data_IF_000670137816
#
_entry.id   IF_000670137816
#
_cell.length_a   1.000
_cell.length_b   1.000
_cell.length_c   1.000
_cell.angle_alpha   90.00
_cell.angle_beta   90.00
_cell.angle_gamma   90.00
#
_symmetry.space_group_name_H-M   'P 1'
#
loop_
_entity.id
_entity.type
_entity.pdbx_description
1 polymer ?
#
# COMPACT_ATOMS: atom_id res chain seq x y z
N UNK A 1 35.41 -0.61 -47.98
CA UNK A 1 34.42 -1.29 -47.97
C UNK A 1 32.89 -0.08 -47.60
N UNK A 2 32.24 0.21 -48.31
CA UNK A 2 30.85 1.11 -47.92
C UNK A 2 29.61 0.87 -48.14
N UNK A 3 28.62 0.41 -47.36
CA UNK A 3 27.03 0.51 -47.42
C UNK A 3 26.44 0.95 -46.06
N UNK A 4 25.77 2.22 -45.55
CA UNK A 4 25.11 3.09 -46.27
C UNK A 4 23.07 2.55 -46.30
N UNK A 5 22.49 3.16 -45.28
CA UNK A 5 20.83 2.96 -45.50
C UNK A 5 20.79 4.86 -45.11
N UNK A 6 20.25 5.60 -46.33
CA UNK A 6 19.29 6.04 -46.75
C UNK A 6 18.90 7.68 -46.17
N UNK A 7 19.48 8.54 -46.56
CA UNK A 7 19.05 9.89 -47.48
C UNK A 7 18.42 9.46 -48.70
N UNK A 8 16.94 10.03 -48.41
CA UNK A 8 16.23 9.74 -49.73
C UNK A 8 16.64 10.90 -51.08
N UNK A 9 17.35 10.84 -51.98
CA UNK A 9 17.20 11.82 -52.93
C UNK A 9 16.81 11.17 -53.94
N UNK A 10 15.92 12.10 -54.76
CA UNK A 10 14.83 11.58 -56.57
C UNK A 10 15.88 13.03 -57.10
N UNK A 11 16.37 12.43 -58.10
CA UNK A 11 16.75 13.04 -59.11
C UNK A 11 15.71 13.22 -60.35
N UNK A 12 15.12 14.31 -60.85
CA UNK A 12 14.72 13.96 -62.39
C UNK A 12 15.45 15.34 -63.09
N UNK A 13 15.31 14.83 -64.32
CA UNK A 13 16.12 15.45 -65.48
C UNK A 13 14.92 16.82 -66.00
N UNK A 14 15.03 17.95 -66.52
CA UNK A 14 14.72 18.88 -67.29
C UNK A 14 13.59 18.87 -68.37
N UNK A 15 12.40 19.31 -68.20
CA UNK A 15 11.62 19.93 -68.89
C UNK A 15 10.01 20.60 -68.53
N UNK A 16 10.04 21.78 -68.51
CA UNK A 16 8.32 21.74 -68.50
C UNK A 16 7.38 22.14 -67.52
N UNK A 17 7.05 23.34 -66.72
CA UNK A 17 5.48 23.72 -66.72
C UNK A 17 5.32 23.87 -65.51
N UNK A 18 5.27 25.09 -64.78
CA UNK A 18 4.54 25.92 -64.24
C UNK A 18 4.00 25.22 -62.90
N UNK A 19 4.23 25.95 -61.34
CA UNK A 19 3.24 26.04 -60.72
C UNK A 19 1.85 24.63 -60.04
N UNK A 20 1.94 24.15 -59.27
CA UNK A 20 1.21 23.49 -57.95
C UNK A 20 1.75 22.84 -56.67
N UNK A 21 0.96 23.29 -55.89
CA UNK A 21 0.61 22.82 -54.72
C UNK A 21 1.60 21.56 -53.67
N UNK A 22 2.21 22.02 -52.74
CA UNK A 22 2.65 21.22 -52.10
C UNK A 22 1.69 20.52 -50.78
N UNK A 23 1.09 19.50 -51.15
CA UNK A 23 0.24 18.87 -50.39
C UNK A 23 0.57 18.08 -49.35
N UNK A 24 -0.69 18.15 -47.70
CA UNK A 24 -0.13 17.52 -46.84
C UNK A 24 0.17 15.74 -46.82
N UNK A 25 1.97 15.68 -46.22
CA UNK A 25 1.94 14.53 -46.11
C UNK A 25 1.87 14.26 -44.49
N UNK A 26 0.54 14.24 -43.91
CA UNK A 26 0.94 13.21 -43.01
C UNK A 26 1.77 13.26 -41.24
N UNK A 27 1.68 14.65 -40.53
CA UNK A 27 1.67 14.84 -39.37
C UNK A 27 1.00 13.86 -38.38
N UNK A 28 1.24 12.62 -38.52
CA UNK A 28 0.49 11.44 -38.01
C UNK A 28 1.18 10.47 -36.71
N UNK A 29 2.10 11.24 -36.09
CA UNK A 29 2.74 10.62 -34.87
C UNK A 29 1.91 11.31 -33.89
N UNK A 30 0.62 10.23 -33.52
CA UNK A 30 -0.23 10.51 -32.71
C UNK A 30 0.61 11.16 -31.12
N UNK A 31 0.74 11.86 -30.24
CA UNK A 31 1.12 11.93 -29.32
C UNK A 31 0.65 10.77 -28.11
N UNK A 32 1.85 9.81 -27.77
CA UNK A 32 1.79 8.80 -27.21
C UNK A 32 2.13 9.25 -25.28
N UNK A 33 0.84 9.31 -25.13
CA UNK A 33 0.97 9.46 -23.76
C UNK A 33 1.70 8.58 -23.12
N UNK A 34 2.77 9.46 -22.37
CA UNK A 34 4.00 8.63 -21.63
C UNK A 34 2.94 8.43 -19.91
N UNK A 35 3.41 7.44 -19.75
CA UNK A 35 2.70 6.80 -18.46
C UNK A 35 3.46 6.76 -16.82
N UNK A 36 2.84 7.15 -15.91
CA UNK A 36 3.11 7.64 -14.53
C UNK A 36 3.20 5.72 -13.97
N UNK A 37 4.54 5.51 -13.86
CA UNK A 37 4.85 3.82 -13.21
C UNK A 37 5.21 4.18 -11.84
N UNK A 38 4.52 3.53 -10.79
CA UNK A 38 4.98 2.81 -9.57
C UNK A 38 5.23 1.61 -9.39
N UNK A 39 6.19 1.06 -8.42
CA UNK A 39 6.38 -0.19 -7.86
C UNK A 39 6.64 -0.13 -6.15
N UNK A 40 5.91 -1.30 -5.93
CA UNK A 40 6.02 -0.97 -4.14
C UNK A 40 6.56 -2.61 -4.26
N UNK A 41 7.51 -3.03 -3.21
CA UNK A 41 8.02 -3.66 -3.11
C UNK A 41 7.47 -4.98 -2.63
N UNK A 42 7.72 -6.45 -3.52
CA UNK A 42 7.37 -7.67 -3.15
C UNK A 42 6.84 -8.27 -1.57
N UNK A 43 7.97 -7.73 -0.44
CA UNK A 43 7.40 -7.65 0.93
C UNK A 43 6.38 -6.89 1.67
N UNK A 44 6.32 -5.64 1.09
CA UNK A 44 5.18 -4.98 1.39
C UNK A 44 3.92 -5.33 0.88
N UNK A 45 3.91 -5.76 -0.62
CA UNK A 45 2.59 -6.50 -1.15
C UNK A 45 2.49 -8.24 -0.33
N UNK A 46 3.74 -8.69 0.22
CA UNK A 46 2.82 -9.58 0.75
C UNK A 46 2.48 -9.46 2.67
N UNK A 47 2.81 -8.31 2.84
CA UNK A 47 2.88 -7.92 3.91
C UNK A 47 1.10 -7.31 4.10
N UNK A 48 0.99 -6.53 3.01
CA UNK A 48 -0.28 -6.43 2.74
C UNK A 48 -1.31 -7.20 2.92
N UNK A 49 -1.02 -8.54 2.00
CA UNK A 49 -1.67 -9.10 1.79
C UNK A 49 -2.35 -10.69 3.35
N UNK A 50 -0.66 -10.61 3.70
CA UNK A 50 -1.16 -11.18 5.21
C UNK A 50 -1.60 -10.67 6.60
N UNK A 51 -1.60 -9.54 6.21
CA UNK A 51 -2.51 -8.25 7.21
C UNK A 51 -3.84 -8.65 6.47
N UNK A 52 -4.22 -8.83 5.25
CA UNK A 52 -5.71 -8.94 4.85
C UNK A 52 -6.46 -9.86 5.47
N UNK A 53 -5.35 -10.77 5.52
CA UNK A 53 -5.93 -12.29 6.00
C UNK A 53 -6.05 -12.31 7.40
N UNK A 54 -4.96 -11.27 8.28
CA UNK A 54 -5.32 -11.87 9.57
C UNK A 54 -6.11 -11.28 10.10
N UNK A 55 -6.42 -10.04 9.34
CA UNK A 55 -7.94 -9.03 9.44
C UNK A 55 -9.00 -9.82 9.17
N UNK A 56 -9.07 -11.11 8.44
CA UNK A 56 -10.44 -11.68 8.15
C UNK A 56 -10.15 -13.11 9.00
N UNK A 57 -9.32 -13.51 9.60
CA UNK A 57 -9.19 -14.55 10.56
C UNK A 57 -9.63 -13.76 11.88
N UNK A 58 -9.66 -12.52 12.60
CA UNK A 58 -9.93 -11.81 13.32
C UNK A 58 -11.11 -11.41 13.32
N UNK A 59 -11.90 -10.99 12.50
CA UNK A 59 -12.95 -11.00 12.18
C UNK A 59 -14.46 -11.74 11.98
N UNK A 60 -13.57 -13.28 11.97
CA UNK A 60 -14.32 -14.26 12.14
C UNK A 60 -14.15 -14.72 13.84
N UNK A 61 -13.43 -14.29 14.46
CA UNK A 61 -12.93 -14.60 16.03
C UNK A 61 -14.30 -13.78 16.52
N UNK A 62 -14.27 -12.56 16.30
CA UNK A 62 -15.17 -11.20 16.81
C UNK A 62 -16.67 -11.90 16.64
N UNK A 63 -16.84 -12.63 15.28
CA UNK A 63 -18.05 -12.98 14.98
C UNK A 63 -18.50 -14.56 15.74
N UNK A 64 -17.31 -15.11 16.23
CA UNK A 64 -17.77 -16.33 16.57
C UNK A 64 -17.87 -15.93 18.71
N UNK A 65 -17.17 -14.85 19.08
CA UNK A 65 -17.32 -14.30 20.38
C UNK A 65 -18.70 -13.59 20.47
N UNK A 66 -19.40 -12.82 19.63
CA UNK A 66 -20.81 -12.67 19.63
C UNK A 66 -21.58 -13.89 19.81
N UNK A 67 -21.26 -14.54 18.84
CA UNK A 67 -22.63 -15.76 18.93
C UNK A 67 -22.64 -16.46 20.32
N UNK A 68 -21.55 -16.84 20.49
CA UNK A 68 -21.32 -17.39 22.01
C UNK A 68 -22.32 -16.67 23.08
N UNK A 69 -22.03 -15.14 22.99
CA UNK A 69 -22.49 -14.18 23.68
C UNK A 69 -23.60 -14.01 24.00
N UNK A 70 -24.36 -14.26 22.34
CA UNK A 70 -26.21 -14.37 22.80
C UNK A 70 -26.32 -15.93 22.72
N UNK A 71 -25.86 -16.88 22.53
CA UNK A 71 -26.36 -18.20 23.09
C UNK A 71 -26.11 -18.82 24.97
N UNK A 72 -25.07 -17.63 25.23
CA UNK A 72 -25.06 -17.43 26.71
C UNK A 72 -25.91 -16.25 27.54
N UNK A 73 -26.48 -15.56 26.83
CA UNK A 73 -27.50 -14.85 26.89
C UNK A 73 -28.94 -14.78 26.86
N UNK A 74 -29.23 -15.83 26.10
CA UNK A 74 -30.55 -16.93 26.03
C UNK A 74 -30.41 -17.76 26.96
N UNK A 75 -29.51 -18.71 27.49
CA UNK A 75 -29.39 -19.26 28.53
C UNK A 75 -29.74 -18.63 29.84
N UNK A 76 -29.16 -17.96 30.12
CA UNK A 76 -29.21 -17.00 31.03
C UNK A 76 -30.84 -16.69 31.15
N UNK A 77 -31.75 -16.13 29.81
CA UNK A 77 -33.00 -16.01 30.06
C UNK A 77 -33.90 -16.73 30.47
N UNK A 78 -33.41 -18.22 29.74
CA UNK A 78 -34.24 -19.71 30.31
C UNK A 78 -34.25 -19.65 31.30
N UNK A 79 -33.00 -19.79 32.03
CA UNK A 79 -33.00 -20.33 33.76
C UNK A 79 -33.95 -19.18 34.54
N UNK A 80 -33.68 -17.95 34.13
CA UNK A 80 -34.77 -16.85 34.52
C UNK A 80 -35.87 -17.23 34.43
N UNK A 81 -36.58 -17.66 33.42
CA UNK A 81 -38.28 -17.80 33.69
C UNK A 81 -37.99 -19.15 33.99
N UNK A 82 -37.44 -20.24 33.79
CA UNK A 82 -37.48 -21.51 34.99
C UNK A 82 -37.53 -20.94 36.18
N UNK A 83 -37.00 -19.86 37.17
CA UNK A 83 -36.89 -19.87 38.67
C UNK A 83 -38.06 -19.45 38.74
N UNK A 84 -38.39 -17.91 37.85
CA UNK A 84 -39.67 -17.35 38.03
C UNK A 84 -41.05 -18.52 38.13
N UNK A 85 -40.67 -19.40 37.48
CA UNK A 85 -42.11 -20.89 37.38
C UNK A 85 -42.31 -21.43 37.68
N UNK A 86 -40.86 -21.83 38.51
CA UNK A 86 -40.66 -22.68 40.18
C UNK A 86 -41.51 -21.96 41.08
N UNK A 87 -40.86 -20.37 41.44
CA UNK A 87 -41.53 -19.58 42.54
C UNK A 87 -43.18 -19.89 42.31
N UNK A 88 -43.80 -19.48 41.21
CA UNK A 88 -45.41 -18.94 41.08
C UNK A 88 -45.97 -20.57 41.45
N UNK A 89 -45.47 -21.40 40.86
CA UNK A 89 -45.93 -22.64 41.67
C UNK A 89 -46.22 -23.27 42.66
N UNK A 90 -45.11 -22.51 43.74
CA UNK A 90 -44.58 -22.79 44.97
C UNK A 90 -46.02 -21.74 45.62
N UNK A 91 -45.87 -20.71 44.99
CA UNK A 91 -47.14 -19.61 45.41
C UNK A 91 -47.92 -20.19 45.78
N UNK A 92 -48.69 -21.08 44.61
CA UNK A 92 -49.83 -22.08 44.13
C UNK A 92 -50.02 -23.40 44.64
N UNK A 93 -49.27 -23.83 45.12
CA UNK A 93 -49.12 -24.53 46.19
C UNK A 93 -49.13 -24.49 47.73
N UNK A 94 -48.55 -23.37 47.94
CA UNK A 94 -48.81 -23.08 49.37
C UNK A 94 -50.60 -22.41 50.16
N UNK A 95 -51.02 -21.89 48.64
CA UNK A 95 -52.78 -21.52 48.72
C UNK A 95 -53.42 -22.43 48.76
N UNK A 96 -53.24 -23.60 48.33
CA UNK A 96 -53.91 -24.57 48.06
C UNK A 96 -54.17 -25.43 49.36
N UNK A 97 -53.25 -25.11 50.27
CA UNK A 97 -53.14 -25.79 51.71
C UNK A 97 -54.39 -25.14 52.79
N UNK A 98 -55.13 -25.79 52.90
CA UNK A 98 -56.10 -25.42 53.70
C UNK A 98 -55.96 -24.61 55.10
N UNK A 99 -55.89 -23.38 55.18
CA UNK A 99 -55.57 -23.09 56.55
C UNK A 99 -57.14 -23.79 57.57
N UNK A 100 -56.50 -24.54 58.34
CA UNK A 100 -57.61 -24.62 59.42
C UNK A 100 -57.32 -24.08 60.40
N UNK A 101 -58.32 -22.97 60.52
CA UNK A 101 -58.65 -22.30 61.66
C UNK A 101 -59.47 -22.94 62.40
N UNK A 102 -58.10 -23.32 63.94
CA UNK A 102 -59.16 -23.99 64.94
C UNK A 102 -57.97 -23.62 66.10
N UNK A 103 -57.86 -22.58 66.68
CA UNK A 103 -57.17 -22.03 67.53
C UNK A 103 -58.29 -21.84 68.73
N UNK A 104 -58.51 -22.94 69.13
CA UNK A 104 -59.06 -23.25 70.80
C UNK A 104 -58.38 -23.07 71.54
N UNK A 105 -58.41 -22.09 72.91
CA UNK A 105 -57.33 -21.76 73.75
C UNK A 105 -57.52 -22.78 74.95
N UNK A 106 -56.01 -23.38 74.89
CA UNK A 106 -55.51 -24.08 76.48
C UNK A 106 -54.53 -23.86 76.87
N UNK A 107 -54.46 -24.04 77.63
CA UNK A 107 -52.81 -23.09 78.72
C UNK A 107 -51.66 -23.95 78.40
N UNK A 108 -50.55 -23.04 78.55
CA UNK A 108 -49.11 -23.99 78.26
C UNK A 108 -49.01 -24.56 79.51
N UNK A 109 -48.71 -25.75 78.63
CA UNK A 109 -47.62 -27.11 79.79
C UNK A 109 -47.14 -28.04 78.41
N UNK A 110 -45.32 -27.78 78.71
CA UNK A 110 -44.43 -28.64 78.22
C UNK A 110 -44.32 -28.42 76.87
N UNK A 111 -42.73 -27.65 76.67
CA UNK A 111 -41.41 -28.21 75.45
C UNK A 111 -41.42 -29.68 75.68
N UNK A 112 -42.15 -30.40 74.53
CA UNK A 112 -41.57 -31.16 73.83
C UNK A 112 -40.67 -31.15 73.28
N UNK A 113 -40.00 -31.72 72.96
CA UNK A 113 -38.97 -31.54 71.67
C UNK A 113 -39.12 -32.00 70.64
N UNK A 114 -40.55 -31.68 70.17
CA UNK A 114 -41.10 -32.77 68.69
C UNK A 114 -39.73 -32.55 67.63
N UNK A 115 -39.51 -33.85 67.56
CA UNK A 115 -38.62 -34.01 66.07
C UNK A 115 -39.33 -33.45 65.13
N UNK A 116 -39.47 -32.32 64.34
CA UNK A 116 -39.78 -32.07 63.09
C UNK A 116 -39.48 -32.65 62.22
N UNK A 117 -40.58 -33.86 61.44
CA UNK A 117 -40.59 -34.33 60.18
C UNK A 117 -39.79 -33.52 59.38
N UNK A 118 -38.61 -33.78 58.59
CA UNK A 118 -37.90 -33.07 57.45
C UNK A 118 -39.33 -33.01 56.42
N UNK A 119 -39.78 -32.00 55.46
CA UNK A 119 -40.31 -32.32 54.55
C UNK A 119 -39.13 -32.52 53.23
N UNK A 120 -38.97 -33.46 52.94
CA UNK A 120 -37.88 -33.94 51.97
C UNK A 120 -37.83 -33.49 50.55
N UNK A 121 -39.25 -33.34 50.28
CA UNK A 121 -39.44 -32.83 48.59
C UNK A 121 -39.20 -31.25 48.72
N UNK A 122 -39.45 -30.60 50.01
CA UNK A 122 -39.48 -29.56 50.25
C UNK A 122 -37.86 -28.86 49.83
N UNK A 123 -37.10 -29.77 50.83
CA UNK A 123 -35.48 -29.83 50.52
C UNK A 123 -35.11 -29.65 49.36
N UNK A 124 -35.77 -30.91 48.33
CA UNK A 124 -34.93 -31.22 47.38
C UNK A 124 -35.52 -29.87 46.04
N UNK A 125 -36.89 -29.35 46.34
CA UNK A 125 -36.86 -27.96 45.61
C UNK A 125 -36.03 -26.92 45.51
N UNK A 126 -35.38 -26.34 47.39
CA UNK A 126 -34.74 -25.71 47.62
C UNK A 126 -33.45 -25.61 46.80
N UNK A 127 -32.91 -26.90 46.86
CA UNK A 127 -31.62 -27.28 46.24
C UNK A 127 -31.60 -26.94 44.76
N UNK A 128 -32.77 -27.38 44.57
CA UNK A 128 -32.80 -27.45 42.48
C UNK A 128 -32.59 -25.64 42.31
N UNK A 129 -33.39 -24.78 43.13
CA UNK A 129 -33.49 -23.59 43.37
C UNK A 129 -31.73 -23.01 43.46
N UNK A 130 -31.07 -23.34 44.70
CA UNK A 130 -30.05 -23.05 44.87
C UNK A 130 -28.93 -23.24 43.74
N UNK A 131 -29.19 -24.48 42.98
CA UNK A 131 -28.22 -24.94 41.24
C UNK A 131 -28.87 -24.07 40.52
N UNK A 132 -29.94 -23.45 40.11
CA UNK A 132 -29.98 -22.53 39.24
C UNK A 132 -29.07 -21.17 39.27
N UNK A 133 -29.66 -20.55 40.66
CA UNK A 133 -29.35 -19.30 41.08
C UNK A 133 -27.75 -19.85 40.60
N UNK A 134 -26.75 -20.43 41.52
CA UNK A 134 -25.49 -20.53 41.05
C UNK A 134 -25.10 -20.51 39.78
N UNK A 135 -25.73 -21.55 38.97
CA UNK A 135 -25.61 -21.67 37.36
C UNK A 135 -25.38 -20.43 36.56
N UNK A 136 -26.89 -19.68 37.04
CA UNK A 136 -27.07 -18.13 36.48
C UNK A 136 -25.77 -17.35 36.87
N UNK A 137 -24.87 -17.59 38.11
CA UNK A 137 -24.12 -16.32 38.79
C UNK A 137 -23.14 -16.84 37.81
N UNK A 138 -22.80 -18.01 37.30
CA UNK A 138 -21.52 -18.47 36.50
C UNK A 138 -21.48 -18.14 34.89
N UNK A 139 -22.42 -18.27 34.53
CA UNK A 139 -23.12 -17.72 33.03
C UNK A 139 -22.79 -16.13 33.05
N UNK A 140 -23.62 -15.72 34.10
CA UNK A 140 -23.10 -14.10 34.18
C UNK A 140 -21.81 -13.46 34.10
N UNK A 141 -20.87 -14.17 34.85
CA UNK A 141 -19.24 -14.41 34.77
C UNK A 141 -19.17 -14.34 33.58
N UNK A 142 -18.99 -15.62 32.43
CA UNK A 142 -18.78 -15.82 31.37
C UNK A 142 -19.59 -15.27 30.29
N UNK A 143 -20.36 -14.72 29.86
CA UNK A 143 -20.93 -13.56 29.40
C UNK A 143 -19.79 -12.33 29.50
N UNK A 144 -19.93 -12.06 30.81
CA UNK A 144 -18.75 -10.55 31.04
C UNK A 144 -17.43 -10.64 30.43
N UNK A 145 -17.19 -12.19 30.71
CA UNK A 145 -15.67 -12.53 30.15
C UNK A 145 -15.76 -12.37 28.13
N UNK A 146 -16.95 -12.86 28.00
CA UNK A 146 -16.90 -12.82 26.51
C UNK A 146 -16.90 -11.59 25.78
N UNK A 147 -17.79 -10.53 26.58
CA UNK A 147 -17.94 -9.11 26.49
C UNK A 147 -16.25 -8.92 26.14
N UNK A 148 -15.76 -8.33 27.37
CA UNK A 148 -14.38 -7.60 27.11
C UNK A 148 -13.90 -8.65 25.81
N UNK A 149 -13.49 -10.13 25.85
CA UNK A 149 -12.61 -10.46 24.61
C UNK A 149 -13.48 -9.59 23.11
N UNK A 150 -15.03 -9.81 22.85
CA UNK A 150 -15.08 -8.77 21.63
C UNK A 150 -14.97 -7.66 21.75
N UNK A 151 -15.05 -6.90 22.49
CA UNK A 151 -14.01 -5.45 22.52
C UNK A 151 -12.68 -5.32 22.50
N UNK A 152 -11.68 -6.55 22.91
CA UNK A 152 -10.08 -6.06 22.60
C UNK A 152 -10.21 -7.05 21.73
N UNK A 153 -10.74 -7.88 20.95
CA UNK A 153 -10.39 -7.93 19.72
C UNK A 153 -10.83 -7.40 18.55
N UNK A 154 -11.73 -6.41 18.71
CA UNK A 154 -12.23 -5.40 18.00
C UNK A 154 -10.78 -4.25 18.20
N UNK A 155 -10.45 -4.04 19.12
CA UNK A 155 -9.68 -3.31 19.07
C UNK A 155 -8.09 -3.22 18.09
N UNK A 156 -7.97 -4.75 18.28
CA UNK A 156 -6.88 -5.46 17.36
C UNK A 156 -7.32 -5.02 16.09
N UNK A 157 -8.61 -5.53 15.73
CA UNK A 157 -9.01 -5.49 14.63
C UNK A 157 -9.01 -3.99 13.86
N UNK A 158 -9.33 -3.17 14.81
CA UNK A 158 -9.14 -1.68 14.41
C UNK A 158 -7.73 -0.93 14.06
N UNK A 159 -6.65 -1.51 15.02
CA UNK A 159 -5.44 -1.52 14.97
C UNK A 159 -4.73 -1.98 13.53
N UNK A 160 -5.29 -3.06 12.90
CA UNK A 160 -5.33 -3.68 12.03
C UNK A 160 -5.11 -2.93 10.97
N UNK A 161 -6.34 -2.03 10.77
CA UNK A 161 -6.99 -1.26 9.53
C UNK A 161 -5.89 -0.14 9.40
N UNK A 162 -5.39 0.56 10.30
CA UNK A 162 -4.42 1.55 10.52
C UNK A 162 -3.20 0.78 9.59
N UNK A 163 -2.77 -0.14 10.24
CA UNK A 163 -1.58 -0.63 9.68
C UNK A 163 -1.43 -1.04 8.09
N UNK A 164 -2.89 -1.11 7.61
CA UNK A 164 -3.30 -1.66 6.42
C UNK A 164 -3.07 0.13 5.53
N UNK A 165 -3.52 0.86 6.51
CA UNK A 165 -3.73 2.03 5.44
C UNK A 165 -2.50 2.66 5.31
N UNK A 166 -1.63 2.57 6.38
CA UNK A 166 -0.17 3.22 6.43
C UNK A 166 0.36 2.22 5.15
N UNK A 167 0.53 1.18 5.31
CA UNK A 167 1.42 -0.18 4.22
C UNK A 167 0.98 0.50 2.63
N UNK A 168 -0.46 0.31 2.20
CA UNK A 168 -0.95 1.24 1.06
C UNK A 168 -0.34 2.25 1.08
N UNK A 169 -0.08 3.35 1.94
CA UNK A 169 0.59 4.94 1.67
C UNK A 169 2.19 4.63 1.78
N UNK A 170 3.22 3.79 1.91
CA UNK A 170 4.27 3.79 1.45
C UNK A 170 4.35 3.55 -0.06
N UNK A 171 4.64 5.55 -0.36
CA UNK A 171 4.92 5.42 -1.83
C UNK A 171 6.52 4.37 -2.07
N UNK A 172 5.72 4.26 -2.87
CA UNK A 172 6.49 3.10 -3.87
C UNK A 172 8.14 3.48 -4.74
N UNK A 173 8.84 2.96 -5.19
CA UNK A 173 9.51 3.46 -6.71
C UNK A 173 8.47 4.56 -7.59
N UNK A 174 8.70 5.82 -7.76
CA UNK A 174 8.32 6.35 -9.25
C UNK A 174 8.78 6.36 -10.11
N UNK A 175 8.31 6.37 -11.57
CA UNK A 175 8.90 7.29 -12.72
C UNK A 175 7.93 7.77 -13.46
N UNK A 176 7.83 8.73 -13.36
CA UNK A 176 6.91 9.83 -14.70
C UNK A 176 7.31 10.36 -15.25
N UNK A 177 7.40 10.38 -16.51
CA UNK A 177 8.29 10.93 -17.78
C UNK A 177 7.04 12.19 -17.74
N UNK A 178 5.90 12.47 -17.61
CA UNK A 178 5.15 14.02 -17.74
C UNK A 178 5.77 14.75 -16.51
N UNK A 179 6.65 14.46 -15.75
CA UNK A 179 7.27 15.49 -14.62
C UNK A 179 7.95 14.20 -13.71
N UNK A 180 8.77 15.18 -14.58
CA UNK A 180 10.88 14.68 -13.70
C UNK A 180 11.27 15.03 -12.62
N UNK A 181 9.87 16.09 -11.89
CA UNK A 181 10.36 16.52 -10.29
C UNK A 181 9.48 16.11 -9.56
N UNK A 182 8.81 14.68 -9.78
CA UNK A 182 8.53 13.92 -9.13
C UNK A 182 9.40 12.97 -8.35
N UNK A 183 9.83 12.82 -7.45
CA UNK A 183 10.53 12.05 -6.59
C UNK A 183 9.95 10.85 -7.02
N UNK A 184 11.54 9.76 -7.22
CA UNK A 184 11.13 8.46 -7.34
C UNK A 184 11.10 7.48 -6.36
N UNK A 185 11.56 8.08 -5.01
CA UNK A 185 11.91 7.42 -3.88
C UNK A 185 13.02 5.86 -3.90
N UNK A 186 14.05 5.85 -5.38
CA UNK A 186 14.59 4.87 -5.22
C UNK A 186 15.73 4.42 -4.37
N UNK A 187 15.80 3.56 -3.85
CA UNK A 187 17.12 3.61 -2.61
C UNK A 187 17.82 3.66 -3.61
N UNK A 188 19.73 3.38 -2.76
CA UNK A 188 21.00 3.27 -3.34
C UNK A 188 21.38 1.42 -3.71
N UNK A 189 20.15 0.92 -2.72
CA UNK A 189 20.29 -0.92 -3.45
C UNK A 189 19.71 -0.92 -4.51
N UNK A 190 18.46 -0.59 -4.28
CA UNK A 190 17.53 -0.74 -5.38
C UNK A 190 17.70 -0.34 -6.99
N UNK A 191 18.87 1.05 -6.84
CA UNK A 191 19.28 1.67 -7.79
C UNK A 191 20.50 0.87 -8.52
N UNK A 192 21.07 -0.04 -7.60
CA UNK A 192 22.34 -0.86 -7.74
C UNK A 192 21.45 -2.18 -8.44
N UNK A 193 20.56 -3.06 -7.72
CA UNK A 193 20.07 -3.40 -8.94
C UNK A 193 19.58 -3.44 -9.95
N UNK A 194 18.74 -2.70 -10.49
CA UNK A 194 18.42 -2.23 -11.48
C UNK A 194 19.36 -2.14 -12.53
N UNK A 195 20.68 -1.29 -12.34
CA UNK A 195 21.66 -0.90 -12.83
C UNK A 195 22.84 -2.16 -13.28
N UNK A 196 22.23 -3.44 -12.35
CA UNK A 196 23.19 -4.60 -12.34
C UNK A 196 23.30 -5.03 -14.05
N UNK A 197 25.05 -5.24 -14.43
CA UNK A 197 25.74 -5.48 -15.15
C UNK A 197 26.08 -4.84 -16.26
N UNK A 198 26.12 -3.21 -15.58
CA UNK A 198 26.31 -1.92 -16.71
C UNK A 198 27.28 -1.44 -16.09
N UNK A 199 28.10 -0.89 -16.43
CA UNK A 199 29.14 0.03 -16.13
C UNK A 199 28.53 1.64 -15.57
N UNK A 200 27.45 1.29 -15.24
CA UNK A 200 26.84 2.80 -14.69
C UNK A 200 26.48 2.51 -13.27
N UNK A 201 26.67 0.85 -12.69
CA UNK A 201 26.01 0.74 -11.72
C UNK A 201 26.70 1.04 -10.40
N UNK A 202 27.97 1.45 -10.68
CA UNK A 202 29.28 1.80 -9.94
C UNK A 202 28.18 4.31 -9.59
N UNK A 203 27.52 4.62 -10.32
CA UNK A 203 26.93 5.42 -9.69
C UNK A 203 25.84 5.60 -9.50
N UNK A 204 25.36 4.46 -9.13
CA UNK A 204 23.86 4.54 -8.18
C UNK A 204 23.94 5.33 -6.81
N UNK A 205 24.91 5.66 -6.11
CA UNK A 205 24.79 6.65 -5.15
C UNK A 205 24.96 8.18 -5.79
N UNK A 206 24.99 8.21 -6.87
CA UNK A 206 25.15 9.77 -7.50
C UNK A 206 23.78 9.65 -8.00
N UNK A 207 23.24 8.83 -8.57
CA UNK A 207 21.51 9.30 -9.20
C UNK A 207 20.77 9.55 -7.86
N UNK A 208 20.87 9.15 -6.46
CA UNK A 208 20.01 8.82 -5.48
C UNK A 208 20.40 10.70 -5.05
N UNK A 209 21.14 11.28 -4.92
CA UNK A 209 22.21 12.02 -4.85
C UNK A 209 21.48 13.25 -5.11
N UNK A 210 21.33 12.97 -6.22
CA UNK A 210 21.15 14.25 -7.79
C UNK A 210 19.61 14.32 -7.56
N UNK A 211 19.28 13.31 -7.28
CA UNK A 211 17.34 13.83 -6.35
C UNK A 211 17.17 14.10 -5.39
N UNK A 212 17.41 13.76 -4.09
CA UNK A 212 17.83 14.51 -3.16
C UNK A 212 18.11 15.96 -3.31
N UNK A 213 19.52 16.49 -3.88
CA UNK A 213 19.96 17.71 -3.93
C UNK A 213 18.92 18.43 -4.98
N UNK A 214 19.18 18.19 -5.84
CA UNK A 214 18.62 18.86 -7.12
C UNK A 214 16.93 18.45 -7.59
N UNK A 215 15.99 17.30 -6.83
CA UNK A 215 14.89 17.23 -6.83
C UNK A 215 13.76 16.67 -8.25
N UNK A 216 15.31 16.42 -8.98
CA UNK A 216 15.34 15.35 -10.17
C UNK A 216 14.62 14.11 -9.99
N UNK A 217 13.42 13.16 -10.42
CA UNK A 217 13.71 11.98 -10.66
C UNK A 217 14.85 11.13 -11.03
N UNK A 218 15.30 10.33 -10.01
CA UNK A 218 16.66 9.63 -10.50
C UNK A 218 16.60 8.50 -11.26
N UNK A 219 15.89 8.07 -11.69
CA UNK A 219 15.40 7.28 -12.64
C UNK A 219 15.45 8.03 -13.98
N UNK A 220 15.00 9.05 -14.42
CA UNK A 220 15.14 9.88 -15.46
C UNK A 220 16.83 10.08 -15.83
N UNK A 221 17.28 10.31 -14.85
CA UNK A 221 18.44 10.91 -14.65
C UNK A 221 19.55 9.73 -15.60
N UNK A 222 19.05 8.72 -14.89
CA UNK A 222 20.02 7.19 -15.04
C UNK A 222 19.71 6.66 -16.53
N UNK A 223 18.04 7.01 -16.66
CA UNK A 223 17.86 6.79 -18.34
C UNK A 223 18.25 7.66 -18.99
N UNK A 224 18.50 8.82 -19.06
CA UNK A 224 19.76 9.82 -19.96
C UNK A 224 20.56 8.99 -19.94
N UNK A 225 21.82 8.98 -19.20
CA UNK A 225 22.91 8.53 -18.94
C UNK A 225 22.79 7.26 -19.95
N UNK A 226 22.16 5.97 -19.20
CA UNK A 226 22.19 5.17 -19.83
C UNK A 226 21.87 5.35 -22.10
N UNK A 227 21.22 6.08 -22.24
CA UNK A 227 21.15 6.31 -23.78
C UNK A 227 21.90 7.26 -24.16
N UNK A 228 22.73 7.93 -23.75
CA UNK A 228 23.85 9.01 -24.13
C UNK A 228 25.18 8.32 -24.05
N UNK A 229 25.81 7.67 -22.68
CA UNK A 229 26.62 6.64 -23.06
C UNK A 229 26.77 5.09 -23.10
N UNK A 230 25.53 4.95 -24.13
CA UNK A 230 25.63 3.26 -24.27
C UNK A 230 25.94 2.20 -23.15
N UNK A 231 25.22 2.51 -21.90
CA UNK A 231 24.98 2.07 -20.38
C UNK A 231 26.43 2.22 -20.07
N UNK A 232 27.34 2.81 -20.16
CA UNK A 232 28.80 3.80 -19.50
C UNK A 232 29.67 2.89 -20.51
N UNK A 233 29.19 2.10 -21.22
CA UNK A 233 30.13 1.41 -22.22
C UNK A 233 31.14 2.05 -23.37
N UNK A 234 30.18 3.39 -23.55
CA UNK A 234 31.17 4.05 -24.66
C UNK A 234 32.35 5.17 -24.78
N UNK A 235 33.37 4.94 -25.59
CA UNK A 235 34.66 5.71 -25.46
C UNK A 235 34.25 6.48 -24.52
N UNK A 236 33.28 7.68 -25.54
CA UNK A 236 33.37 8.79 -24.89
C UNK A 236 33.40 9.17 -23.19
N UNK A 237 32.53 8.28 -22.71
CA UNK A 237 32.20 7.85 -21.32
C UNK A 237 33.17 7.37 -20.65
N UNK A 238 34.24 5.87 -21.29
CA UNK A 238 35.43 6.09 -20.30
C UNK A 238 36.16 6.63 -20.35
N UNK A 239 36.88 7.64 -21.65
CA UNK A 239 38.25 8.27 -21.49
C UNK A 239 37.84 9.53 -21.79
N UNK A 240 36.91 9.99 -21.51
CA UNK A 240 36.46 12.00 -21.35
C UNK A 240 35.39 12.34 -20.01
N UNK A 241 35.30 10.85 -19.65
CA UNK A 241 33.88 11.03 -18.29
C UNK A 241 32.97 11.74 -18.70
N UNK A 242 32.25 11.65 -19.82
CA UNK A 242 30.70 12.51 -20.50
C UNK A 242 30.36 11.08 -20.91
N UNK A 243 28.92 11.06 -19.32
CA UNK A 243 28.21 10.03 -19.47
C UNK A 243 26.67 10.92 -19.79
N UNK A 244 26.41 11.81 -20.22
CA UNK A 244 25.51 12.58 -20.71
C UNK A 244 25.34 13.06 -22.19
N UNK A 245 26.26 12.72 -22.80
CA UNK A 245 27.01 14.03 -24.32
C UNK A 245 26.71 15.50 -24.01
N UNK A 246 27.05 15.99 -22.74
CA UNK A 246 26.61 17.35 -21.90
C UNK A 246 27.89 18.14 -23.17
N UNK A 247 27.12 19.07 -23.82
CA UNK A 247 28.16 19.62 -24.90
C UNK A 247 28.68 19.56 -25.77
N UNK A 248 27.96 18.04 -26.38
CA UNK A 248 28.32 17.44 -28.08
C UNK A 248 27.40 17.60 -29.14
N UNK A 249 27.71 18.51 -30.03
CA UNK A 249 26.76 19.32 -30.98
C UNK A 249 27.53 18.08 -31.98
N UNK A 250 28.71 17.84 -32.78
CA UNK A 250 28.90 16.66 -33.86
C UNK A 250 29.74 15.94 -33.14
N UNK A 251 29.97 14.59 -33.95
CA UNK A 251 31.05 13.64 -33.76
C UNK A 251 32.05 14.11 -33.58
N UNK A 252 32.57 14.80 -34.04
CA UNK A 252 34.15 15.13 -33.82
C UNK A 252 34.25 16.66 -32.93
N UNK A 253 32.69 16.66 -31.99
CA UNK A 253 32.90 17.93 -30.99
C UNK A 253 34.15 17.10 -29.39
N UNK A 254 34.64 17.83 -28.92
CA UNK A 254 35.22 17.05 -27.48
C UNK A 254 34.18 17.07 -26.37
N UNK A 255 33.31 17.89 -26.75
CA UNK A 255 31.99 18.16 -25.19
C UNK A 255 32.39 18.48 -24.18
N UNK A 256 31.78 19.22 -22.86
CA UNK A 256 31.92 19.60 -22.19
C UNK A 256 32.37 18.41 -21.11
N UNK A 257 33.82 18.13 -21.07
CA UNK A 257 34.05 16.99 -20.45
C UNK A 257 34.53 17.31 -18.65
N UNK A 258 34.53 16.04 -18.07
CA UNK A 258 34.54 16.78 -16.38
C UNK A 258 36.10 15.40 -15.89
N UNK A 259 36.63 16.16 -14.35
CA UNK A 259 37.03 15.50 -13.96
C UNK A 259 36.70 13.72 -13.29
N UNK A 260 35.03 13.28 -13.63
CA UNK A 260 35.06 12.34 -13.07
C UNK A 260 33.47 12.05 -13.94
N UNK A 261 32.86 10.58 -13.74
CA UNK A 261 31.84 10.29 -14.57
C UNK A 261 30.36 11.39 -13.45
N UNK A 262 30.94 11.05 -12.03
CA UNK A 262 29.90 11.56 -11.24
C UNK A 262 30.13 12.98 -11.18
N UNK A 263 31.28 14.23 -11.80
CA UNK A 263 31.68 15.37 -11.72
C UNK A 263 30.41 15.81 -12.96
N UNK A 264 30.22 14.68 -13.89
CA UNK A 264 29.41 14.90 -15.51
C UNK A 264 28.10 14.70 -15.35
N UNK A 265 27.68 13.88 -14.40
CA UNK A 265 26.46 13.86 -14.04
C UNK A 265 25.69 14.59 -13.52
N UNK A 266 26.19 15.00 -11.96
CA UNK A 266 26.06 16.39 -11.54
C UNK A 266 26.11 17.48 -11.95
N UNK A 267 27.36 17.86 -13.20
CA UNK A 267 26.73 18.96 -14.09
C UNK A 267 25.52 19.03 -15.07
N UNK A 268 25.43 18.31 -15.36
CA UNK A 268 24.28 17.94 -16.58
C UNK A 268 23.01 17.71 -15.58
N UNK A 269 22.57 17.50 -14.36
CA UNK A 269 21.50 17.45 -13.44
C UNK A 269 21.69 19.16 -12.66
N UNK A 270 22.56 19.56 -12.91
CA UNK A 270 22.55 21.04 -12.35
C UNK A 270 21.91 21.57 -13.84
N UNK A 271 22.28 21.59 -15.01
CA UNK A 271 22.25 22.30 -16.22
C UNK A 271 21.14 21.82 -16.27
N UNK A 272 19.98 20.67 -16.33
CA UNK A 272 18.70 20.57 -16.32
C UNK A 272 18.09 21.18 -15.30
N UNK A 273 18.54 21.30 -13.98
CA UNK A 273 17.62 22.01 -12.94
C UNK A 273 17.28 23.38 -12.95
N UNK A 274 18.58 23.85 -13.48
CA UNK A 274 18.78 25.48 -13.28
C UNK A 274 18.08 25.85 -15.08
N UNK A 275 18.15 25.34 -15.96
CA UNK A 275 17.55 26.08 -17.00
C UNK A 275 16.39 25.20 -17.89
N UNK A 276 16.19 24.06 -17.47
CA UNK A 276 14.90 23.19 -18.08
C UNK A 276 13.59 23.23 -16.79
N UNK A 277 14.06 23.21 -15.39
CA UNK A 277 13.12 22.70 -14.63
C UNK A 277 13.09 24.23 -13.88
N UNK A 278 13.59 24.68 -13.41
CA UNK A 278 13.16 25.97 -12.89
C UNK A 278 12.22 26.99 -13.61
N UNK A 279 11.30 27.14 -13.03
CA UNK A 279 10.05 28.43 -14.03
C UNK A 279 10.36 29.60 -13.74
N UNK A 280 10.68 29.56 -15.37
CA UNK A 280 11.20 30.86 -16.14
C UNK A 280 12.78 30.81 -16.18
N UNK A 281 12.89 29.61 -16.34
CA UNK A 281 14.45 29.70 -16.97
C UNK A 281 14.62 29.41 -18.65
N UNK A 282 15.58 29.59 -18.98
CA UNK A 282 15.35 30.17 -20.37
C UNK A 282 14.78 29.00 -21.58
N UNK A 283 14.97 27.75 -21.00
CA UNK A 283 14.27 26.25 -21.37
C UNK A 283 13.30 25.98 -20.98
N UNK A 284 12.33 26.61 -20.12
CA UNK A 284 11.48 26.12 -19.39
C UNK A 284 9.70 25.71 -20.09
N UNK A 285 10.08 24.60 -20.64
CA UNK A 285 9.03 24.10 -21.56
C UNK A 285 8.35 23.06 -20.65
N UNK A 286 8.36 23.20 -19.44
CA UNK A 286 7.28 22.30 -18.72
C UNK A 286 8.34 21.17 -18.05
N UNK A 287 8.09 20.25 -17.13
CA UNK A 287 8.94 19.35 -16.83
C UNK A 287 8.61 17.70 -17.05
N UNK A 288 7.94 18.02 -18.08
CA UNK A 288 8.15 16.56 -18.61
C UNK A 288 9.53 16.54 -19.38
N UNK A 289 9.64 15.11 -19.99
CA UNK A 289 10.72 15.03 -20.63
C UNK A 289 10.51 15.37 -22.00
N UNK A 290 9.29 15.66 -22.31
CA UNK A 290 9.01 16.12 -23.63
C UNK A 290 9.10 17.85 -23.86
N UNK A 291 8.86 18.43 -22.29
CA UNK A 291 9.30 19.45 -22.38
C UNK A 291 10.99 20.14 -22.34
N UNK A 292 11.70 19.12 -21.38
CA UNK A 292 13.00 19.29 -21.50
C UNK A 292 13.43 18.70 -23.28
N UNK A 293 12.92 17.92 -23.36
CA UNK A 293 13.79 18.01 -25.72
C UNK A 293 13.77 18.80 -26.23
N UNK A 294 12.46 19.61 -25.99
CA UNK A 294 12.59 21.42 -26.77
C UNK A 294 13.63 21.86 -27.40
N UNK A 295 14.31 21.65 -25.88
CA UNK A 295 15.35 22.20 -26.29
C UNK A 295 16.60 21.87 -25.90
N UNK A 296 16.81 20.50 -25.75
CA UNK A 296 17.71 19.40 -25.21
C UNK A 296 18.53 18.83 -26.41
N UNK A 297 17.59 18.07 -27.13
CA UNK A 297 17.83 17.05 -28.80
C UNK A 297 17.32 18.16 -29.68
N UNK A 298 17.81 17.86 -30.87
CA UNK A 298 17.16 18.33 -32.32
C UNK A 298 16.42 17.54 -32.55
N UNK A 299 16.18 16.27 -32.11
CA UNK A 299 15.34 14.86 -32.52
C UNK A 299 14.12 14.60 -31.81
N UNK A 300 12.73 14.20 -32.08
CA UNK A 300 11.73 14.49 -31.52
C UNK A 300 11.92 13.07 -30.53
N UNK A 301 12.28 11.70 -30.82
CA UNK A 301 12.58 10.65 -30.39
C UNK A 301 13.01 10.56 -29.27
N UNK A 302 13.61 11.97 -28.54
CA UNK A 302 14.77 11.65 -27.43
C UNK A 302 14.07 11.05 -25.95
N UNK A 303 12.65 12.32 -26.16
CA UNK A 303 12.03 12.03 -24.64
C UNK A 303 11.31 10.53 -24.67
N UNK A 304 11.25 9.77 -25.80
CA UNK A 304 10.39 8.82 -25.98
C UNK A 304 11.73 7.51 -25.32
N UNK A 305 12.92 7.50 -25.88
CA UNK A 305 13.89 6.75 -25.92
C UNK A 305 14.03 6.58 -24.58
N UNK A 306 14.15 7.60 -23.68
CA UNK A 306 14.68 7.98 -22.04
C UNK A 306 13.31 7.50 -21.23
N UNK A 307 12.56 7.16 -21.73
CA UNK A 307 11.28 7.37 -21.12
C UNK A 307 10.68 5.15 -21.41
N UNK A 308 11.32 5.01 -22.31
CA UNK A 308 11.47 3.25 -22.57
C UNK A 308 12.46 2.88 -21.89
N UNK A 309 13.99 3.58 -21.63
CA UNK A 309 14.68 2.61 -20.47
C UNK A 309 14.46 2.95 -19.13
N UNK A 310 13.56 4.02 -18.76
CA UNK A 310 13.12 4.75 -17.30
C UNK A 310 12.13 3.38 -17.30
N UNK A 311 10.89 2.94 -17.91
CA UNK A 311 10.21 1.76 -17.93
C UNK A 311 10.93 0.16 -17.66
N UNK A 312 12.34 -0.11 -18.76
CA UNK A 312 12.60 -1.17 -18.25
C UNK A 312 13.70 -1.20 -17.32
N UNK A 313 14.36 -0.28 -16.80
CA UNK A 313 14.56 0.11 -15.17
C UNK A 313 13.90 -0.53 -14.37
N UNK A 314 12.59 0.27 -14.34
CA UNK A 314 11.11 -0.06 -13.45
C UNK A 314 11.31 -1.62 -12.98
N UNK A 315 10.99 -2.17 -14.70
CA UNK A 315 10.73 -3.48 -15.00
C UNK A 315 11.79 -4.74 -14.08
N UNK A 316 13.00 -3.56 -14.01
CA UNK A 316 14.13 -4.49 -13.18
C UNK A 316 13.88 -4.65 -11.67
N UNK A 317 12.97 -3.97 -11.15
CA UNK A 317 12.77 -4.18 -9.44
C UNK A 317 12.18 -5.22 -9.54
N UNK A 318 11.11 -5.68 -10.10
CA UNK A 318 10.13 -6.71 -10.10
C UNK A 318 10.95 -8.81 -10.31
N UNK A 319 12.25 -8.41 -10.87
CA UNK A 319 12.87 -9.54 -11.31
C UNK A 319 14.09 -9.75 -9.91
#
# INVERSE_FOLDING_TARGET
>A
MKRMIIAVAATLSIVGGMFHHASAVEKDVKEVEMKRVVYVSPEVTSKVEELKEDMKYQSKVVKTFREKKRDVASEIKSQKSQKDANVQNQLMEERKSPFVDNLQDEPWETQNFAYREIDTNAVKKILKEKKISERIKTLEVEKKKLSQNVDMEKQVLSQMKIDLQELNSLDGVVFNPNDVTELSNISVKQMRQILQDTDLQEFAPVYVRIEKELHINAIAICALSALESGWGTSKRAKEDHNYTGFGVYSDEAEGINAASGEENLLMTAKHIREKYLTKGAVYDNGPSLVGINTMYCVGDTWAYKITDIGYRLMAKLNE
#
